data_IF_155719055857
#
_entry.id   IF_155719055857
#
_cell.length_a   1.000
_cell.length_b   1.000
_cell.length_c   1.000
_cell.angle_alpha   90.00
_cell.angle_beta   90.00
_cell.angle_gamma   90.00
#
_symmetry.space_group_name_H-M   'P 1'
#
loop_
_entity.id
_entity.type
_entity.pdbx_description
1 polymer ?
#
# COMPACT_ATOMS: atom_id res chain seq x y z
N UNK A 1 -19.79 2.96 -11.89
CA UNK A 1 -19.21 2.40 -10.87
C UNK A 1 -19.56 3.34 -9.56
N UNK A 2 -20.50 2.77 -9.00
CA UNK A 2 -21.18 3.78 -7.15
C UNK A 2 -19.84 3.54 -6.26
N UNK A 3 -18.84 4.98 -6.03
CA UNK A 3 -18.08 4.57 -5.25
C UNK A 3 -18.63 4.35 -4.18
N UNK A 4 -17.84 3.77 -3.26
CA UNK A 4 -18.32 3.11 -1.91
C UNK A 4 -17.95 4.59 -0.56
N UNK A 5 -18.90 4.50 0.13
CA UNK A 5 -18.37 6.11 1.19
C UNK A 5 -19.06 5.11 2.45
N UNK A 6 -18.28 5.76 3.86
CA UNK A 6 -18.10 5.26 4.81
C UNK A 6 -18.71 6.42 6.07
N UNK A 7 -19.17 6.55 6.65
CA UNK A 7 -19.02 7.00 8.03
C UNK A 7 -18.24 7.20 8.82
N UNK A 8 -18.02 7.84 9.83
CA UNK A 8 -17.07 7.64 11.09
C UNK A 8 -16.77 6.28 11.28
N UNK A 9 -17.83 6.18 11.91
CA UNK A 9 -17.96 4.52 12.40
C UNK A 9 -17.58 3.31 11.27
N UNK A 10 -17.96 3.15 10.13
CA UNK A 10 -17.47 2.21 9.31
C UNK A 10 -15.89 2.20 8.64
N UNK A 11 -15.80 3.55 8.74
CA UNK A 11 -14.55 4.01 8.32
C UNK A 11 -13.05 3.42 9.38
N UNK A 12 -14.10 3.60 10.67
CA UNK A 12 -12.76 3.02 12.22
C UNK A 12 -13.15 1.65 12.24
N UNK A 13 -14.15 0.68 11.61
CA UNK A 13 -14.35 -0.74 11.33
C UNK A 13 -13.56 -1.28 10.72
N UNK A 14 -12.63 -0.26 9.56
CA UNK A 14 -11.96 -0.57 8.31
C UNK A 14 -10.85 -0.83 9.00
N UNK A 15 -10.06 -0.31 10.29
CA UNK A 15 -8.94 0.20 10.63
C UNK A 15 -7.91 -1.59 10.93
N UNK A 16 -8.21 -2.18 11.31
CA UNK A 16 -7.79 -3.40 11.31
C UNK A 16 -7.64 -3.98 10.31
N UNK A 17 -8.49 -4.50 9.37
CA UNK A 17 -8.16 -4.98 8.42
C UNK A 17 -7.31 -4.22 6.95
N UNK A 18 -7.11 -2.34 6.97
CA UNK A 18 -6.49 -1.72 6.69
C UNK A 18 -5.20 -1.73 7.30
N UNK A 19 -5.37 -1.99 8.41
CA UNK A 19 -3.63 -2.13 9.25
C UNK A 19 -3.24 -3.24 8.40
N UNK A 20 -3.77 -4.43 8.59
CA UNK A 20 -3.17 -5.77 8.52
C UNK A 20 -2.87 -5.93 6.91
N UNK A 21 -3.24 -5.22 5.65
CA UNK A 21 -3.37 -4.87 4.29
C UNK A 21 -2.08 -4.05 4.56
N UNK A 22 -2.14 -2.61 4.97
CA UNK A 22 -0.66 -1.29 5.25
C UNK A 22 0.61 -2.18 5.52
N UNK A 23 0.58 -3.27 7.06
CA UNK A 23 1.62 -3.85 7.26
C UNK A 23 2.27 -4.77 6.24
N UNK A 24 1.19 -5.57 5.55
CA UNK A 24 2.07 -6.38 4.10
C UNK A 24 2.67 -5.45 2.84
N UNK A 25 1.90 -4.37 2.60
CA UNK A 25 2.10 -3.59 1.82
C UNK A 25 3.88 -2.66 2.06
N UNK A 26 3.87 -2.78 3.04
CA UNK A 26 5.35 -2.22 4.12
C UNK A 26 6.41 -3.13 3.92
N UNK A 27 6.02 -4.41 4.16
CA UNK A 27 7.13 -5.28 4.44
C UNK A 27 7.42 -5.62 3.23
N UNK A 28 6.32 -5.88 2.03
CA UNK A 28 6.56 -6.31 1.05
C UNK A 28 7.65 -5.51 -0.21
N UNK A 29 7.27 -4.22 0.41
CA UNK A 29 8.11 -2.88 -0.39
C UNK A 29 9.45 -3.08 0.39
N UNK A 30 9.60 -3.14 1.68
CA UNK A 30 11.07 -3.54 2.21
C UNK A 30 12.04 -4.56 1.33
N UNK A 31 11.42 -5.81 1.34
CA UNK A 31 11.93 -6.86 0.97
C UNK A 31 12.19 -6.78 -0.46
N UNK A 32 11.33 -6.45 -1.58
CA UNK A 32 11.26 -5.87 -2.85
C UNK A 32 12.39 -4.68 -2.61
N UNK A 33 12.72 -4.07 -2.38
CA UNK A 33 13.92 -3.14 -2.48
C UNK A 33 15.19 -3.67 -1.93
N UNK A 34 14.90 -5.14 -0.93
CA UNK A 34 16.31 -5.52 -0.77
C UNK A 34 16.78 -6.43 -1.43
N UNK A 35 15.90 -7.34 -2.11
CA UNK A 35 16.15 -8.24 -3.41
C UNK A 35 16.40 -7.31 -4.69
N UNK A 36 15.97 -6.11 -4.87
CA UNK A 36 16.22 -5.32 -5.92
C UNK A 36 17.94 -5.08 -5.58
N UNK A 37 18.49 -4.50 -4.81
CA UNK A 37 19.68 -4.29 -4.26
C UNK A 37 20.46 -5.57 -4.29
N UNK A 38 19.94 -6.65 -3.94
CA UNK A 38 21.10 -7.55 -3.76
C UNK A 38 21.05 -8.40 -5.49
N UNK A 39 20.04 -8.20 -6.28
CA UNK A 39 20.25 -8.65 -7.83
C UNK A 39 21.11 -7.54 -8.12
N UNK A 40 20.96 -5.89 -8.15
CA UNK A 40 21.91 -5.43 -8.42
C UNK A 40 23.58 -5.54 -7.79
N UNK A 41 23.73 -5.96 -6.86
CA UNK A 41 25.11 -6.69 -6.51
C UNK A 41 25.51 -7.54 -7.40
N UNK A 42 24.90 -9.05 -7.25
CA UNK A 42 25.38 -9.59 -7.75
C UNK A 42 25.30 -9.81 -9.54
N UNK A 43 24.43 -9.17 -9.91
CA UNK A 43 24.46 -9.18 -11.76
C UNK A 43 26.15 -8.35 -12.17
N UNK A 44 26.66 -7.90 -11.19
CA UNK A 44 28.28 -7.34 -11.33
C UNK A 44 29.13 -8.49 -11.48
N UNK A 45 28.78 -9.76 -11.88
CA UNK A 45 29.21 -11.16 -11.51
C UNK A 45 28.37 -12.19 -12.53
N UNK A 46 27.65 -11.80 -13.19
CA UNK A 46 26.66 -12.62 -13.72
C UNK A 46 27.35 -13.64 -13.88
N UNK A 47 27.94 -13.86 -14.55
CA UNK A 47 28.51 -15.23 -15.02
C UNK A 47 28.83 -15.92 -13.72
N UNK A 48 29.47 -15.94 -12.55
CA UNK A 48 29.28 -16.84 -11.27
C UNK A 48 27.86 -17.25 -10.70
N UNK A 49 26.80 -16.23 -10.66
CA UNK A 49 25.62 -15.85 -9.63
C UNK A 49 24.37 -16.14 -10.96
N UNK A 50 24.05 -17.20 -11.89
CA UNK A 50 23.45 -17.44 -12.84
C UNK A 50 22.14 -17.79 -12.67
N UNK A 51 22.45 -18.58 -11.71
CA UNK A 51 21.27 -19.20 -10.54
C UNK A 51 20.49 -18.69 -9.55
N UNK A 52 21.11 -18.04 -8.71
CA UNK A 52 21.38 -16.82 -8.31
C UNK A 52 20.44 -16.02 -8.32
N UNK A 53 20.60 -15.39 -9.39
CA UNK A 53 20.21 -14.19 -10.33
C UNK A 53 18.57 -15.12 -10.79
N UNK A 54 18.42 -16.12 -11.18
CA UNK A 54 17.26 -16.20 -12.09
C UNK A 54 16.12 -16.65 -10.76
N UNK A 55 16.73 -17.07 -9.60
CA UNK A 55 15.78 -17.11 -8.28
C UNK A 55 15.61 -15.60 -8.10
N UNK A 56 16.03 -14.52 -7.71
CA UNK A 56 15.99 -13.37 -7.08
C UNK A 56 15.57 -13.04 -8.28
N UNK A 57 15.41 -12.62 -9.95
CA UNK A 57 14.70 -12.26 -10.60
C UNK A 57 12.54 -12.93 -10.18
N UNK A 58 12.70 -14.29 -10.07
CA UNK A 58 11.22 -14.96 -10.09
C UNK A 58 10.80 -14.32 -8.48
N UNK A 59 11.31 -14.06 -7.53
CA UNK A 59 10.92 -13.70 -6.05
C UNK A 59 10.31 -12.52 -6.65
N UNK A 60 11.36 -11.45 -6.76
CA UNK A 60 10.94 -10.39 -7.20
C UNK A 60 10.21 -10.26 -7.76
N UNK A 61 9.64 -10.97 -8.88
CA UNK A 61 8.46 -10.84 -9.63
C UNK A 61 6.73 -11.43 -8.70
N UNK A 62 7.19 -12.39 -8.02
CA UNK A 62 6.41 -12.49 -7.04
C UNK A 62 5.86 -10.98 -6.02
N UNK A 63 6.90 -10.93 -5.63
CA UNK A 63 7.02 -9.76 -4.69
C UNK A 63 5.99 -8.69 -5.57
N UNK A 64 6.32 -8.18 -6.35
CA UNK A 64 5.81 -7.19 -7.19
C UNK A 64 4.05 -7.76 -7.65
N UNK A 65 3.87 -8.96 -7.97
CA UNK A 65 2.58 -9.24 -8.26
C UNK A 65 1.79 -9.00 -6.83
N UNK A 66 2.39 -9.11 -5.60
CA UNK A 66 1.45 -9.69 -4.49
C UNK A 66 1.08 -7.81 -4.29
N UNK A 67 2.28 -7.29 -4.21
CA UNK A 67 2.06 -5.31 -4.03
C UNK A 67 0.83 -4.97 -4.80
N UNK A 68 0.85 -5.47 -6.19
CA UNK A 68 -0.60 -5.23 -6.68
C UNK A 68 -1.66 -5.18 -6.24
N UNK A 69 -1.36 -7.22 -6.31
CA UNK A 69 -3.12 -7.37 -4.85
C UNK A 69 -3.57 -6.72 -3.90
N UNK A 70 -2.46 -6.48 -3.17
CA UNK A 70 -3.05 -6.00 -1.87
C UNK A 70 -3.06 -4.55 -2.17
N UNK A 71 -2.73 -3.62 -3.06
CA UNK A 71 -2.95 -2.43 -3.34
C UNK A 71 -4.34 -2.45 -4.09
N UNK A 72 -4.91 -3.21 -4.83
CA UNK A 72 -5.77 -3.80 -5.44
C UNK A 72 -7.27 -3.78 -4.43
N UNK A 73 -6.75 -4.93 -3.53
CA UNK A 73 -7.62 -5.03 -1.97
C UNK A 73 -8.22 -3.24 -1.41
N UNK A 74 -7.29 -3.06 -1.33
CA UNK A 74 -7.43 -1.25 -0.70
C UNK A 74 -8.30 -0.69 -1.51
N UNK A 75 -7.90 -0.73 -3.09
CA UNK A 75 -8.92 0.58 -4.08
C UNK A 75 -10.25 -0.60 -3.82
N UNK A 76 -10.55 -1.96 -3.60
CA UNK A 76 -11.68 -2.47 -4.22
C UNK A 76 -12.32 -2.10 -2.70
N UNK A 77 -11.95 -1.62 -1.48
CA UNK A 77 -12.45 -1.14 -0.63
C UNK A 77 -13.18 0.92 -0.59
N UNK A 78 -12.25 0.56 -1.75
CA UNK A 78 -13.03 2.34 -2.35
C UNK A 78 -11.78 3.63 -1.26
N UNK A 79 -10.83 2.68 -1.16
CA UNK A 79 -9.74 3.55 -0.47
C UNK A 79 -8.53 3.83 -1.29
N UNK A 80 -7.95 4.65 -1.39
CA UNK A 80 -7.06 5.45 -1.97
C UNK A 80 -5.48 5.01 -1.10
N UNK A 81 -4.50 4.96 -1.36
CA UNK A 81 -2.73 4.88 -0.92
C UNK A 81 -2.27 5.93 -1.14
N UNK A 82 -1.65 6.59 -0.03
CA UNK A 82 -0.72 8.23 -0.76
C UNK A 82 0.10 7.49 -0.07
N UNK A 83 1.41 8.25 -0.78
CA UNK A 83 3.01 8.01 -0.11
C UNK A 83 3.36 9.26 -0.30
N UNK A 84 3.57 9.63 1.07
CA UNK A 84 4.80 11.07 0.80
C UNK A 84 5.44 10.77 2.28
N UNK A 85 6.37 9.95 2.37
CA UNK A 85 7.10 9.14 3.49
C UNK A 85 6.60 8.52 3.99
N UNK A 86 5.66 8.23 4.19
CA UNK A 86 4.58 7.41 5.41
C UNK A 86 3.41 6.85 4.56
N UNK A 87 3.14 5.68 4.57
CA UNK A 87 1.72 5.20 4.20
C UNK A 87 0.67 5.49 4.81
N UNK A 88 -0.09 6.25 4.07
CA UNK A 88 -1.45 6.93 4.80
C UNK A 88 -2.38 6.54 3.49
N UNK A 89 -3.52 5.99 3.67
CA UNK A 89 -4.68 5.81 3.20
C UNK A 89 -6.29 6.25 3.40
N UNK A 90 -6.38 7.09 2.24
CA UNK A 90 -7.63 7.71 2.32
C UNK A 90 -8.89 7.10 2.03
N UNK A 91 -9.93 7.00 3.32
CA UNK A 91 -11.20 6.51 3.12
C UNK A 91 -12.28 7.65 2.61
N UNK A 92 -13.05 7.17 1.54
CA UNK A 92 -13.86 8.14 1.25
C UNK A 92 -15.12 8.34 2.43
N UNK A 93 -15.56 9.48 2.45
CA UNK A 93 -17.21 9.91 3.02
C UNK A 93 -18.26 10.31 2.20
N UNK A 94 -19.46 9.98 2.80
CA UNK A 94 -20.79 10.12 2.40
C UNK A 94 -21.08 11.75 2.75
N UNK A 95 -19.79 12.67 3.25
CA UNK A 95 -20.42 14.19 3.41
C UNK A 95 -20.97 14.79 2.42
N UNK A 96 -22.06 15.72 2.83
CA UNK A 96 -22.69 16.55 1.70
C UNK A 96 -22.02 17.86 0.93
N UNK A 97 -20.80 18.04 1.11
CA UNK A 97 -20.24 19.16 0.35
C UNK A 97 -18.57 18.56 0.03
N UNK A 98 -18.29 17.73 -1.17
CA UNK A 98 -17.33 17.50 -1.80
C UNK A 98 -16.66 16.31 -1.13
N UNK A 99 -15.83 15.88 -2.04
CA UNK A 99 -15.21 14.72 -2.04
C UNK A 99 -14.39 14.92 -0.65
N UNK A 100 -14.63 15.06 0.82
CA UNK A 100 -14.37 14.81 1.63
C UNK A 100 -14.26 13.61 2.16
N UNK A 101 -12.95 13.22 3.11
CA UNK A 101 -12.91 11.76 3.35
C UNK A 101 -12.21 11.87 5.16
N UNK A 102 -11.50 10.45 5.35
CA UNK A 102 -10.70 10.14 6.05
C UNK A 102 -9.46 9.86 6.01
N UNK A 103 -8.23 10.28 6.90
CA UNK A 103 -7.17 9.63 6.67
C UNK A 103 -6.96 8.83 7.77
N UNK A 104 -6.31 8.05 7.33
CA UNK A 104 -5.69 6.96 8.57
C UNK A 104 -4.25 6.49 8.18
N UNK A 105 -3.36 6.71 8.92
CA UNK A 105 -1.76 6.37 9.01
C UNK A 105 -1.63 5.23 9.44
N UNK A 106 -0.36 4.16 9.03
CA UNK A 106 -0.13 2.85 9.79
C UNK A 106 0.61 3.79 11.20
N UNK A 107 1.60 4.50 10.76
CA UNK A 107 2.48 5.10 12.34
C UNK A 107 1.39 5.88 13.48
N UNK A 108 0.17 5.84 12.86
CA UNK A 108 -0.71 6.54 14.20
C UNK A 108 -2.27 5.76 13.91
N UNK A 109 -1.86 4.28 14.41
CA UNK A 109 -3.03 3.35 14.13
C UNK A 109 -4.54 3.90 14.63
N UNK A 110 -4.65 4.63 15.58
CA UNK A 110 -5.41 4.81 16.47
C UNK A 110 -6.00 6.05 16.18
N UNK A 111 -5.26 6.83 15.00
CA UNK A 111 -6.10 8.06 14.75
C UNK A 111 -6.28 7.99 13.43
N UNK A 112 -7.67 8.60 13.54
CA UNK A 112 -8.46 9.24 12.20
C UNK A 112 -8.98 10.22 11.94
N UNK A 113 -8.39 10.99 10.78
CA UNK A 113 -8.51 12.53 10.71
C UNK A 113 -9.33 12.74 9.57
N UNK A 114 -10.08 13.96 9.62
CA UNK A 114 -10.75 14.13 9.34
C UNK A 114 -9.88 15.11 7.64
N UNK A 115 -10.44 15.10 6.74
CA UNK A 115 -9.40 15.49 5.22
C UNK A 115 -10.44 16.27 4.74
N UNK A 116 -10.21 17.58 3.91
CA UNK A 116 -10.63 17.73 2.77
C UNK A 116 -10.01 17.77 1.51
N UNK A 117 -10.69 18.17 0.58
CA UNK A 117 -9.85 17.58 -0.96
C UNK A 117 -9.15 18.82 -1.02
N UNK A 118 -7.62 17.99 -0.94
CA UNK A 118 -6.38 18.79 -1.23
C UNK A 118 -6.78 18.61 -3.36
N UNK A 119 -7.71 19.85 -3.62
CA UNK A 119 -7.99 20.22 -4.92
C UNK A 119 -6.47 19.84 -5.62
N UNK A 120 -6.20 19.02 -6.80
CA UNK A 120 -4.63 19.27 -7.64
C UNK A 120 -5.58 19.85 -8.84
#
# INVERSE_FOLDING_TARGET
>A
MIAKTYDRRQASSLIPLLRSLAIELQERAGELQRLEWLQEELSKSERAHHNELAELRAQIACHKLELRRTRHEIEALGCEIEHDGVLMIRIPSHRRSGREGFAWRLDQPNRLTDVADSAA
#
